data_IF_595926927537
#
_entry.id   IF_595926927537
#
_cell.length_a   1.000
_cell.length_b   1.000
_cell.length_c   1.000
_cell.angle_alpha   90.00
_cell.angle_beta   90.00
_cell.angle_gamma   90.00
#
_symmetry.space_group_name_H-M   'P 1'
#
loop_
_entity.id
_entity.type
_entity.pdbx_description
1 polymer ?
#
# COMPACT_ATOMS: atom_id res chain seq x y z
N UNK A 1 24.65 -15.29 25.47
CA UNK A 1 22.72 -14.91 25.12
C UNK A 1 23.17 -13.49 25.39
N UNK A 2 23.95 -12.78 24.32
CA UNK A 2 23.24 -11.18 23.96
C UNK A 2 22.10 -11.00 23.09
N UNK A 3 21.09 -11.07 23.85
CA UNK A 3 19.80 -10.27 23.37
C UNK A 3 19.94 -9.10 22.33
N UNK A 4 19.86 -9.16 21.43
CA UNK A 4 20.27 -7.69 20.42
C UNK A 4 19.05 -7.19 20.54
N UNK A 5 18.20 -6.35 21.41
CA UNK A 5 17.52 -5.58 21.15
C UNK A 5 17.43 -4.68 19.83
N UNK A 6 16.22 -5.37 19.34
CA UNK A 6 16.56 -4.44 17.90
C UNK A 6 15.77 -3.17 18.24
N UNK A 7 16.58 -1.99 18.38
CA UNK A 7 16.17 -0.64 18.72
C UNK A 7 15.57 -0.62 16.93
N UNK A 8 14.61 -0.31 16.55
CA UNK A 8 14.19 0.15 15.53
C UNK A 8 14.04 1.84 16.67
N UNK A 9 15.22 2.11 15.69
CA UNK A 9 15.70 3.65 15.38
C UNK A 9 14.63 4.53 15.07
N UNK A 10 13.69 5.05 15.19
CA UNK A 10 12.61 6.31 14.36
C UNK A 10 14.04 7.46 13.56
N UNK A 11 14.46 6.90 13.14
CA UNK A 11 15.38 7.24 12.24
C UNK A 11 14.37 7.09 10.74
N UNK A 12 14.14 8.14 10.58
CA UNK A 12 12.89 8.52 9.12
C UNK A 12 13.88 7.34 7.80
N UNK A 13 13.65 6.14 7.75
CA UNK A 13 14.27 5.35 6.63
C UNK A 13 13.28 5.92 5.30
N UNK A 14 14.04 7.04 4.59
CA UNK A 14 13.52 7.67 3.46
C UNK A 14 13.17 6.18 2.69
N UNK A 15 12.42 4.84 2.43
CA UNK A 15 11.93 4.33 1.82
C UNK A 15 12.27 4.77 -0.21
N UNK A 16 13.33 4.06 -0.70
CA UNK A 16 13.37 5.00 -1.76
C UNK A 16 12.23 4.05 -2.75
N UNK A 17 11.96 4.66 -4.30
CA UNK A 17 10.87 4.48 -5.08
C UNK A 17 11.05 3.15 -5.62
N UNK A 18 12.08 2.92 -5.55
CA UNK A 18 12.79 1.51 -5.65
C UNK A 18 12.23 0.35 -4.77
N UNK A 19 12.44 0.49 -4.00
CA UNK A 19 11.99 -0.48 -2.56
C UNK A 19 10.67 -0.39 -2.52
N UNK A 20 9.60 0.55 -2.66
CA UNK A 20 8.35 0.33 -3.04
C UNK A 20 7.33 0.22 -4.18
N UNK A 21 8.32 0.14 -5.30
CA UNK A 21 8.01 -0.02 -6.49
C UNK A 21 8.09 -1.86 -6.32
N UNK A 22 9.08 -2.35 -5.90
CA UNK A 22 9.43 -3.68 -5.77
C UNK A 22 8.57 -4.61 -4.73
N UNK A 23 8.37 -3.92 -3.20
CA UNK A 23 7.41 -3.64 -2.94
C UNK A 23 6.23 -4.27 -3.28
N UNK A 24 5.00 -3.33 -4.04
CA UNK A 24 3.75 -3.65 -4.43
C UNK A 24 4.08 -4.86 -5.70
N UNK A 25 5.34 -4.75 -6.13
CA UNK A 25 4.93 -5.91 -7.22
C UNK A 25 5.36 -7.24 -7.19
N UNK A 26 6.17 -7.87 -5.78
CA UNK A 26 6.06 -8.55 -5.23
C UNK A 26 6.30 -9.19 -4.13
N UNK A 27 6.17 -8.13 -3.16
CA UNK A 27 5.86 -8.51 -2.04
C UNK A 27 4.44 -8.12 -0.85
N UNK A 28 3.90 -7.20 -1.44
CA UNK A 28 2.60 -6.84 -1.35
C UNK A 28 1.38 -7.60 -1.14
N UNK A 29 0.64 -8.23 0.13
CA UNK A 29 -0.39 -9.28 -0.17
C UNK A 29 -1.63 -8.84 -0.64
N UNK A 30 -1.67 -8.63 -2.02
CA UNK A 30 -2.75 -8.01 -2.56
C UNK A 30 -4.26 -9.20 -2.22
N UNK A 31 -3.90 -10.42 -2.70
CA UNK A 31 -5.07 -11.34 -2.69
C UNK A 31 -6.06 -11.09 -1.13
N UNK A 32 -5.27 -11.42 -0.15
CA UNK A 32 -6.12 -11.50 0.72
C UNK A 32 -6.24 -10.20 1.46
N UNK A 33 -5.32 -8.66 1.01
CA UNK A 33 -5.72 -7.49 1.58
C UNK A 33 -7.50 -6.89 0.43
N UNK A 34 -7.42 -7.56 -1.08
CA UNK A 34 -9.09 -7.50 -1.41
C UNK A 34 -9.94 -8.14 -0.98
N UNK A 35 -9.38 -9.45 -0.20
CA UNK A 35 -10.33 -10.37 0.35
C UNK A 35 -10.87 -9.74 1.46
N UNK A 36 -10.11 -9.30 2.28
CA UNK A 36 -10.28 -8.41 3.55
C UNK A 36 -11.38 -7.04 3.54
N UNK A 37 -10.85 -6.64 2.60
CA UNK A 37 -11.84 -5.00 2.43
C UNK A 37 -12.87 -5.27 1.56
N UNK A 38 -13.26 -5.84 0.84
CA UNK A 38 -14.01 -6.23 0.02
C UNK A 38 -14.81 -7.11 0.59
N UNK A 39 -14.73 -8.17 1.76
CA UNK A 39 -15.91 -8.67 2.03
C UNK A 39 -15.78 -10.05 1.50
N UNK A 40 -14.99 -10.73 0.01
CA UNK A 40 -15.12 -11.49 -0.82
C UNK A 40 -16.38 -10.85 -1.61
N UNK A 41 -16.79 -9.56 -2.15
CA UNK A 41 -17.37 -8.98 -2.60
C UNK A 41 -16.70 -7.86 -3.54
N UNK A 42 -17.29 -7.97 -4.64
CA UNK A 42 -16.57 -6.75 -5.43
C UNK A 42 -17.02 -5.52 -5.59
N UNK A 43 -18.35 -5.68 -5.55
CA UNK A 43 -18.99 -4.52 -5.29
C UNK A 43 -18.61 -3.46 -4.30
N UNK A 44 -18.65 -4.35 -3.31
CA UNK A 44 -18.04 -3.41 -1.76
C UNK A 44 -16.50 -2.74 -2.06
N UNK A 45 -15.65 -3.78 -2.72
CA UNK A 45 -14.47 -3.28 -2.46
C UNK A 45 -14.48 -2.24 -4.08
N UNK A 46 -15.34 -1.87 -4.62
CA UNK A 46 -15.25 -0.48 -5.89
C UNK A 46 -15.63 0.66 -5.15
N UNK A 47 -16.75 0.26 -4.29
CA UNK A 47 -17.18 1.62 -3.10
C UNK A 47 -16.02 1.93 -2.23
N UNK A 48 -15.19 1.15 -2.18
CA UNK A 48 -14.09 1.74 -0.80
C UNK A 48 -13.33 3.28 -1.48
N UNK A 49 -13.14 4.45 -0.60
CA UNK A 49 -12.64 4.92 -0.62
C UNK A 49 -11.09 4.49 -0.06
N UNK A 50 -10.31 4.47 -0.79
CA UNK A 50 -8.99 4.62 -0.82
C UNK A 50 -8.36 6.36 -0.56
N UNK A 51 -6.84 6.66 0.37
CA UNK A 51 -6.10 7.46 0.21
C UNK A 51 -4.90 7.23 0.32
N UNK A 52 -3.73 7.92 -0.67
CA UNK A 52 -2.50 7.50 -0.58
C UNK A 52 -1.87 8.93 -0.39
N UNK A 53 -0.90 8.97 0.59
CA UNK A 53 -0.13 9.69 0.51
C UNK A 53 1.29 9.53 -0.71
N UNK A 54 1.96 10.44 -1.22
CA UNK A 54 3.21 10.39 -2.14
C UNK A 54 4.27 10.75 -2.01
N UNK A 55 5.26 10.65 -2.64
CA UNK A 55 6.44 11.36 -2.19
C UNK A 55 6.57 13.19 -1.90
N UNK A 56 6.82 13.81 -1.58
CA UNK A 56 6.46 14.82 -1.13
C UNK A 56 5.52 15.40 -0.19
N UNK A 57 4.95 14.27 0.40
CA UNK A 57 3.65 14.50 1.44
C UNK A 57 2.41 14.99 0.41
N UNK A 58 2.86 14.34 -1.16
CA UNK A 58 1.56 14.75 -1.94
C UNK A 58 0.39 13.70 -1.86
N UNK A 59 -1.32 14.25 -1.03
CA UNK A 59 -2.07 13.68 -0.32
C UNK A 59 -3.18 13.33 -1.51
N UNK A 60 -3.43 12.05 -1.61
CA UNK A 60 -4.58 12.15 -2.43
C UNK A 60 -5.72 11.25 -2.07
N UNK A 61 -7.40 11.50 -2.20
CA UNK A 61 -8.32 11.39 -1.32
C UNK A 61 -9.22 10.76 -2.85
N UNK A 62 -10.40 10.47 -2.12
CA UNK A 62 -11.67 9.26 -2.74
C UNK A 62 -11.37 8.94 -4.01
N UNK A 63 -10.02 7.89 -3.54
CA UNK A 63 -10.00 6.58 -4.83
C UNK A 63 -10.34 5.56 -4.70
N UNK A 64 -11.01 4.94 -6.06
CA UNK A 64 -11.34 3.89 -5.39
C UNK A 64 -11.63 3.16 -6.90
N UNK A 65 -11.38 1.86 -7.00
CA UNK A 65 -10.95 0.62 -7.69
C UNK A 65 -11.84 -0.34 -7.95
N UNK A 66 -12.29 -0.56 -9.73
CA UNK A 66 -13.23 -1.47 -9.72
C UNK A 66 -13.05 -2.99 -9.98
N UNK A 67 -11.48 -3.22 -10.40
CA UNK A 67 -11.18 -4.57 -10.16
C UNK A 67 -9.59 -4.52 -8.78
N UNK A 68 -9.33 -6.01 -9.03
CA UNK A 68 -8.14 -6.35 -8.53
C UNK A 68 -6.68 -5.68 -9.05
N UNK A 69 -6.61 -6.28 -10.87
CA UNK A 69 -5.90 -5.14 -11.55
C UNK A 69 -5.78 -3.70 -11.46
N UNK A 70 -6.97 -3.26 -11.16
CA UNK A 70 -6.57 -1.62 -11.03
C UNK A 70 -5.78 -0.97 -10.01
N UNK A 71 -6.25 -1.49 -8.82
CA UNK A 71 -6.11 -1.31 -7.65
C UNK A 71 -4.03 -1.73 -7.85
N UNK A 72 -4.04 -2.76 -8.19
CA UNK A 72 -2.71 -3.49 -8.41
C UNK A 72 -1.89 -2.47 -8.84
N UNK A 73 -2.11 -2.16 -10.27
CA UNK A 73 -1.61 -1.16 -11.20
C UNK A 73 -1.50 0.15 -10.29
N UNK A 74 -2.30 0.96 -9.49
CA UNK A 74 -2.27 2.02 -9.19
C UNK A 74 -1.51 2.02 -8.00
N UNK A 75 -1.43 0.78 -7.07
CA UNK A 75 0.34 0.65 -6.44
C UNK A 75 1.27 0.83 -6.72
N UNK A 76 1.39 0.20 -7.91
CA UNK A 76 2.71 0.11 -8.99
C UNK A 76 3.50 1.35 -9.29
N UNK A 77 2.23 2.18 -9.98
CA UNK A 77 2.20 3.07 -10.53
C UNK A 77 2.49 4.28 -9.80
N UNK A 78 1.73 4.33 -8.43
CA UNK A 78 2.07 5.68 -7.98
C UNK A 78 3.06 5.78 -6.75
N UNK A 79 3.19 3.97 -6.43
CA UNK A 79 4.22 3.70 -5.17
C UNK A 79 3.78 4.66 -3.71
N UNK A 80 2.53 4.12 -3.21
CA UNK A 80 2.55 5.06 -2.10
C UNK A 80 3.14 4.84 -0.90
N UNK A 81 3.48 6.07 -0.44
CA UNK A 81 4.42 5.91 0.75
C UNK A 81 2.85 5.52 2.36
N UNK A 82 2.32 5.85 2.10
CA UNK A 82 0.95 5.30 3.10
C UNK A 82 0.06 5.33 2.54
N UNK A 83 -0.86 4.44 2.90
CA UNK A 83 -2.21 3.72 1.90
C UNK A 83 -3.41 4.02 3.27
N UNK A 84 -4.79 4.47 3.45
CA UNK A 84 -5.38 4.50 3.76
C UNK A 84 -6.98 4.15 3.45
#
# INVERSE_FOLDING_TARGET
>A
MVSSNLVFASDEIAVSEEVLSSYYKEYFPLDPFIEWLGYRNDETLSRREFSFTLKDDVYTRFRSFTSKEELHQAFIKTKPEKVE
#
